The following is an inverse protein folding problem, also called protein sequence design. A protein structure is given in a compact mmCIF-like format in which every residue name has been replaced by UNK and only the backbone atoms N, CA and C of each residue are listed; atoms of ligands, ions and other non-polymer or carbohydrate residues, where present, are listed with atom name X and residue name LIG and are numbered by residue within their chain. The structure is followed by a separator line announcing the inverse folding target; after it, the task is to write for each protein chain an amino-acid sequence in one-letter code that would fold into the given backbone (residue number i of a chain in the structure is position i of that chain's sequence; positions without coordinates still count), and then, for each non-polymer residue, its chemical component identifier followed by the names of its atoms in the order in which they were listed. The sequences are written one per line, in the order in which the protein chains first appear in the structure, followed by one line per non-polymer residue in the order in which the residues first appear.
data_IF_487815747932
#
_entry.id   IF_487815747932
#
_cell.length_a   1.000
_cell.length_b   1.000
_cell.length_c   1.000
_cell.angle_alpha   90.00
_cell.angle_beta   90.00
_cell.angle_gamma   90.00
#
_symmetry.space_group_name_H-M   'P 1'
#
loop_
_entity.id
_entity.type
_entity.pdbx_description
1 polymer ?
#
# COMPACT_ATOMS: atom_id res chain seq x y z
N UNK A 1 3.37 30.29 -69.21
CA UNK A 1 2.67 30.09 -68.22
C UNK A 1 3.32 28.58 -67.59
N UNK A 2 3.15 29.06 -66.13
CA UNK A 2 3.50 27.80 -65.37
C UNK A 2 2.20 27.14 -64.98
N UNK A 3 2.92 25.65 -64.99
CA UNK A 3 2.33 24.49 -64.32
C UNK A 3 2.42 24.11 -63.06
N UNK A 4 2.28 24.25 -62.03
CA UNK A 4 2.17 23.81 -60.77
C UNK A 4 2.01 22.59 -60.65
N UNK A 5 2.57 21.77 -60.30
CA UNK A 5 2.42 20.66 -60.12
C UNK A 5 1.71 20.39 -58.46
N UNK A 6 0.50 20.20 -57.73
CA UNK A 6 0.00 19.78 -56.46
C UNK A 6 1.39 18.75 -55.47
N UNK A 7 2.09 19.59 -54.87
CA UNK A 7 2.58 18.33 -53.35
C UNK A 7 1.24 18.49 -52.34
N UNK A 8 0.32 17.29 -52.52
CA UNK A 8 -0.31 17.07 -51.49
C UNK A 8 0.83 16.04 -50.40
N UNK A 9 0.71 16.33 -49.16
CA UNK A 9 1.40 15.54 -48.64
C UNK A 9 0.42 14.06 -48.18
N UNK A 10 0.93 12.50 -48.51
CA UNK A 10 0.18 11.78 -48.43
C UNK A 10 -0.59 11.17 -47.05
N UNK A 11 -1.87 11.09 -46.76
CA UNK A 11 -2.33 10.86 -46.06
C UNK A 11 -2.51 9.53 -45.94
N UNK A 12 -1.37 8.69 -45.15
CA UNK A 12 -1.15 7.40 -44.65
C UNK A 12 -0.21 7.41 -43.50
N UNK A 13 -1.15 6.72 -42.65
CA UNK A 13 -0.41 5.80 -41.41
C UNK A 13 -0.11 6.08 -40.07
N UNK A 14 -0.84 7.27 -40.05
CA UNK A 14 -1.57 7.81 -38.67
C UNK A 14 -3.09 8.05 -38.26
N UNK A 15 -3.30 7.09 -37.82
CA UNK A 15 -4.94 7.04 -36.85
C UNK A 15 -5.69 5.33 -36.57
N UNK A 16 -5.32 4.28 -36.64
CA UNK A 16 -5.42 3.22 -36.37
C UNK A 16 -5.39 2.57 -34.84
N UNK A 17 -3.57 3.22 -34.23
CA UNK A 17 -3.12 2.73 -33.07
C UNK A 17 -4.00 3.64 -31.67
N UNK A 18 -4.42 4.94 -31.56
CA UNK A 18 -5.22 5.73 -31.09
C UNK A 18 -6.45 4.85 -31.19
N UNK A 19 -6.96 4.75 -31.84
CA UNK A 19 -8.84 4.41 -32.00
C UNK A 19 -8.58 3.25 -31.29
N UNK A 20 -8.01 2.11 -31.67
CA UNK A 20 -7.90 1.04 -30.75
C UNK A 20 -7.30 1.23 -29.05
N UNK A 21 -6.52 1.99 -28.88
CA UNK A 21 -6.33 2.26 -27.59
C UNK A 21 -7.67 3.40 -26.75
N UNK A 22 -8.25 3.79 -27.46
CA UNK A 22 -9.73 4.55 -27.09
C UNK A 22 -10.44 3.29 -27.26
N UNK A 23 -10.59 2.38 -28.24
CA UNK A 23 -11.94 1.24 -27.87
C UNK A 23 -11.35 0.36 -27.08
N UNK A 24 -10.11 0.07 -26.73
CA UNK A 24 -9.78 -0.52 -25.65
C UNK A 24 -10.25 0.09 -23.95
N UNK A 25 -9.92 1.18 -23.70
CA UNK A 25 -10.29 1.91 -22.49
C UNK A 25 -11.79 2.37 -22.91
N UNK A 26 -12.56 2.39 -23.84
CA UNK A 26 -14.25 1.82 -23.94
C UNK A 26 -14.52 0.63 -23.53
N UNK A 27 -14.18 -0.70 -23.98
CA UNK A 27 -14.31 -1.97 -23.34
C UNK A 27 -14.34 -2.40 -21.93
N UNK A 28 -13.00 -1.53 -21.53
CA UNK A 28 -12.79 -1.95 -20.25
C UNK A 28 -13.71 -0.86 -19.13
N UNK A 29 -14.18 -0.17 -19.73
CA UNK A 29 -14.78 1.48 -18.98
C UNK A 29 -16.56 0.66 -18.76
N UNK A 30 -16.88 -0.10 -20.02
CA UNK A 30 -18.32 -0.75 -20.07
C UNK A 30 -18.79 -1.17 -18.53
N UNK A 31 -18.19 -2.18 -17.51
CA UNK A 31 -18.54 -2.46 -16.75
C UNK A 31 -18.18 -1.21 -15.08
N UNK A 32 -18.20 -0.05 -15.63
CA UNK A 32 -18.06 0.75 -14.97
C UNK A 32 -19.39 1.73 -14.62
N UNK A 33 -20.60 1.65 -15.33
CA UNK A 33 -21.86 2.46 -15.80
C UNK A 33 -22.84 1.75 -15.63
N UNK A 34 -22.94 0.63 -15.39
CA UNK A 34 -24.15 -0.47 -15.26
C UNK A 34 -24.05 -0.73 -13.25
N UNK A 35 -23.68 0.06 -13.05
CA UNK A 35 -24.36 -0.14 -11.35
C UNK A 35 -25.68 0.49 -11.34
N UNK A 36 -26.76 -0.50 -10.97
CA UNK A 36 -28.17 -0.04 -10.49
C UNK A 36 -28.02 0.38 -9.53
N UNK A 37 -28.08 1.67 -8.64
CA UNK A 37 -28.85 2.07 -7.54
C UNK A 37 -28.66 1.12 -6.05
N UNK A 38 -27.48 0.49 -6.30
CA UNK A 38 -27.84 -0.20 -4.18
C UNK A 38 -27.99 0.76 -3.88
N UNK A 39 -29.06 0.36 -2.66
CA UNK A 39 -29.66 1.64 -1.62
C UNK A 39 -28.20 1.76 -0.89
N UNK A 40 -28.11 2.83 -0.93
CA UNK A 40 -26.66 3.24 0.30
C UNK A 40 -27.43 2.86 1.73
N UNK A 41 -26.90 1.51 1.85
CA UNK A 41 -27.19 1.03 3.33
C UNK A 41 -26.59 2.28 3.76
N UNK A 42 -27.23 2.86 4.91
CA UNK A 42 -27.51 4.58 5.43
C UNK A 42 -26.07 4.65 6.68
N UNK A 43 -25.11 5.31 5.68
CA UNK A 43 -23.99 5.16 6.09
C UNK A 43 -23.65 6.15 7.45
N UNK A 44 -22.94 5.59 8.70
CA UNK A 44 -22.89 6.80 9.37
C UNK A 44 -21.99 8.01 9.23
N UNK A 45 -22.39 9.15 9.16
CA UNK A 45 -21.31 9.93 9.26
C UNK A 45 -20.70 10.25 9.89
N UNK A 46 -20.38 10.37 11.24
CA UNK A 46 -19.84 10.62 12.07
C UNK A 46 -18.63 9.37 11.98
N UNK A 47 -19.07 7.97 11.87
CA UNK A 47 -18.01 6.44 11.85
C UNK A 47 -17.01 7.08 10.66
N UNK A 48 -17.92 7.50 9.03
CA UNK A 48 -17.08 7.67 8.10
C UNK A 48 -16.43 8.90 8.13
N UNK A 49 -16.61 10.10 8.73
CA UNK A 49 -15.90 11.30 9.01
C UNK A 49 -14.58 10.74 9.99
N UNK A 50 -14.44 10.00 11.01
CA UNK A 50 -13.60 9.85 11.65
C UNK A 50 -12.58 8.81 11.51
N UNK A 51 -13.13 7.65 10.48
CA UNK A 51 -12.35 6.68 9.79
C UNK A 51 -11.65 7.18 8.25
N UNK A 52 -11.98 8.58 8.01
CA UNK A 52 -11.60 9.45 7.00
C UNK A 52 -10.56 9.93 7.53
N UNK A 53 -10.62 10.33 8.79
CA UNK A 53 -8.93 11.07 9.25
C UNK A 53 -8.27 10.46 9.70
N UNK A 54 -8.91 9.55 9.97
CA UNK A 54 -7.63 7.74 10.31
C UNK A 54 -6.91 7.60 9.57
N UNK A 55 -7.74 7.19 8.49
CA UNK A 55 -7.00 6.61 7.09
C UNK A 55 -5.93 7.84 6.59
N UNK A 56 -6.09 8.82 6.61
CA UNK A 56 -4.95 10.35 6.21
C UNK A 56 -4.21 10.13 7.70
N UNK A 57 -4.39 10.00 8.61
CA UNK A 57 -3.23 10.05 9.78
C UNK A 57 -2.21 9.07 9.56
N UNK A 58 -2.95 7.76 9.24
CA UNK A 58 -2.02 6.20 8.92
C UNK A 58 -1.29 6.63 7.67
N UNK A 59 -1.84 7.05 7.01
CA UNK A 59 -1.27 7.13 5.84
C UNK A 59 0.01 8.34 6.25
N UNK A 60 -0.14 9.40 6.79
CA UNK A 60 0.92 10.33 7.22
C UNK A 60 2.05 9.70 8.25
N UNK A 61 1.50 8.75 8.78
CA UNK A 61 2.72 7.79 9.35
C UNK A 61 3.63 7.25 8.22
N UNK A 62 3.31 6.90 7.27
CA UNK A 62 4.08 6.44 6.46
C UNK A 62 4.73 7.54 5.64
N UNK A 63 4.08 8.27 4.74
CA UNK A 63 4.77 9.55 4.68
C UNK A 63 4.12 10.79 5.04
N UNK A 64 4.81 11.97 6.11
CA UNK A 64 6.38 11.76 5.59
C UNK A 64 6.91 10.86 6.96
N UNK A 65 6.20 10.77 8.06
CA UNK A 65 6.80 10.37 9.20
C UNK A 65 7.87 9.48 9.87
N UNK A 66 7.52 8.07 8.37
CA UNK A 66 8.28 7.14 8.92
C UNK A 66 10.02 7.56 8.06
N UNK A 67 9.73 8.26 7.30
CA UNK A 67 10.55 8.42 5.84
C UNK A 67 11.93 9.76 6.63
N UNK A 68 10.99 10.59 7.47
CA UNK A 68 11.46 11.46 8.42
C UNK A 68 12.20 10.78 9.58
N UNK A 69 12.19 9.32 9.76
CA UNK A 69 12.04 8.94 11.05
C UNK A 69 13.69 8.51 11.02
N UNK A 70 13.57 7.18 9.78
CA UNK A 70 14.84 7.10 9.30
C UNK A 70 15.62 7.54 8.34
N UNK A 71 14.80 8.31 8.02
CA UNK A 71 15.82 9.77 7.38
C UNK A 71 17.00 10.12 8.29
N UNK A 72 15.98 10.51 9.28
CA UNK A 72 17.46 11.15 10.35
C UNK A 72 18.56 9.86 11.26
N UNK A 73 18.26 9.04 10.74
CA UNK A 73 18.97 7.91 11.23
C UNK A 73 19.49 7.26 10.73
N UNK A 74 19.89 7.30 8.89
CA UNK A 74 20.78 7.16 8.06
C UNK A 74 21.87 8.26 7.85
N UNK A 75 22.86 7.90 7.05
CA UNK A 75 23.48 8.88 6.86
C UNK A 75 23.39 10.20 5.60
N UNK A 76 23.70 11.09 5.29
CA UNK A 76 23.33 12.21 4.76
C UNK A 76 23.07 11.71 3.20
N UNK A 77 24.26 10.79 2.68
CA UNK A 77 23.93 10.81 1.50
C UNK A 77 22.70 9.87 0.81
N UNK A 78 22.11 8.94 1.88
CA UNK A 78 20.63 7.97 1.74
C UNK A 78 19.89 8.46 2.02
N UNK A 79 19.57 9.51 2.90
CA UNK A 79 18.14 10.32 2.87
C UNK A 79 17.29 10.19 1.72
N UNK A 80 17.85 10.56 1.02
CA UNK A 80 17.04 11.00 -0.37
C UNK A 80 16.12 9.23 -1.07
N UNK A 81 17.37 8.47 -0.49
CA UNK A 81 17.02 6.74 -1.07
C UNK A 81 15.63 6.61 -0.38
N UNK A 82 16.00 6.90 1.48
CA UNK A 82 14.71 6.50 2.48
C UNK A 82 13.39 7.33 1.85
N UNK A 83 13.52 8.42 1.92
CA UNK A 83 12.51 9.29 0.87
C UNK A 83 12.01 8.44 -0.17
N UNK A 84 12.30 8.17 -1.15
CA UNK A 84 11.87 7.59 -2.31
C UNK A 84 11.92 6.22 -2.00
N UNK A 85 11.88 5.26 -1.12
CA UNK A 85 11.70 4.07 -0.45
C UNK A 85 9.69 4.35 0.39
N UNK A 86 9.21 5.02 0.96
CA UNK A 86 8.63 4.81 1.45
C UNK A 86 7.57 5.58 0.43
N UNK A 87 8.21 6.65 -0.35
CA UNK A 87 6.87 7.09 -1.43
C UNK A 87 6.29 6.12 -2.50
N UNK A 88 7.68 5.34 -3.38
CA UNK A 88 7.60 4.42 -3.87
C UNK A 88 6.67 3.20 -3.48
N UNK A 89 6.66 2.46 -2.35
CA UNK A 89 6.24 1.54 -1.50
C UNK A 89 4.56 1.98 -1.24
N UNK A 90 4.22 2.94 -1.14
CA UNK A 90 3.08 3.53 -0.57
C UNK A 90 2.87 3.49 -2.33
N UNK A 91 3.19 4.00 -3.11
CA UNK A 91 2.23 3.90 -4.41
C UNK A 91 1.90 2.24 -4.77
N UNK A 92 3.14 1.16 -4.87
CA UNK A 92 3.38 0.18 -5.45
C UNK A 92 2.47 -0.66 -4.07
N UNK A 93 2.30 -0.52 -3.13
CA UNK A 93 1.17 -1.20 -2.22
C UNK A 93 0.35 -0.96 -2.38
N UNK A 94 -0.64 -0.05 -2.45
CA UNK A 94 -1.61 0.63 -2.62
C UNK A 94 -2.13 0.03 -4.24
N UNK A 95 -1.28 0.31 -5.16
CA UNK A 95 -1.86 -0.68 -6.54
C UNK A 95 -2.49 -2.22 -6.41
N UNK A 96 -1.02 -2.28 -6.08
CA UNK A 96 -1.62 -3.84 -5.29
C UNK A 96 -2.45 -4.22 -4.16
N UNK A 97 -3.04 -3.80 -3.55
CA UNK A 97 -4.04 -3.84 -2.61
C UNK A 97 -5.22 -3.63 -3.08
N UNK A 98 -5.36 -2.30 -4.08
CA UNK A 98 -6.92 -2.58 -4.88
C UNK A 98 -7.15 -3.18 -5.77
N UNK A 99 -6.15 -3.64 -6.34
CA UNK A 99 -5.93 -4.70 -7.39
C UNK A 99 -6.51 -6.19 -6.89
N UNK A 100 -5.69 -6.41 -6.28
CA UNK A 100 -6.17 -8.04 -5.29
C UNK A 100 -6.21 -8.16 -3.95
N UNK A 101 -5.27 -7.27 -3.55
CA UNK A 101 -5.04 -7.59 -1.88
C UNK A 101 -6.07 -7.29 -0.74
N UNK A 102 -6.93 -6.60 -1.22
CA UNK A 102 -8.16 -6.30 -0.15
C UNK A 102 -8.84 -7.77 -0.69
N UNK A 103 -8.96 -7.99 -1.70
CA UNK A 103 -10.18 -9.18 -1.86
C UNK A 103 -9.60 -10.47 -1.05
N UNK A 104 -8.20 -10.48 -1.23
CA UNK A 104 -7.60 -11.74 -0.86
C UNK A 104 -7.99 -11.79 0.88
N UNK A 105 -7.53 -10.53 1.36
CA UNK A 105 -7.43 -10.46 3.00
C UNK A 105 -8.99 -10.46 3.40
N UNK A 106 -10.32 -9.71 2.96
CA UNK A 106 -11.28 -9.82 3.50
C UNK A 106 -12.45 -10.11 2.68
N UNK A 107 -12.22 -11.35 1.73
CA UNK A 107 -13.38 -11.77 1.54
C UNK A 107 -13.44 -13.34 1.85
N UNK A 108 -14.07 -14.02 1.94
CA UNK A 108 -14.63 -15.34 1.95
C UNK A 108 -13.99 -16.03 1.19
N UNK A 109 -13.23 -17.23 2.21
CA UNK A 109 -11.60 -18.27 1.63
C UNK A 109 -11.83 -19.33 2.50
N UNK A 110 -10.50 -19.52 2.88
CA UNK A 110 -10.08 -20.55 3.65
C UNK A 110 -9.34 -19.98 4.79
N UNK A 111 -9.10 -21.06 5.91
CA UNK A 111 -8.60 -20.30 6.89
C UNK A 111 -6.68 -19.73 7.10
N UNK A 112 -6.31 -19.59 5.31
CA UNK A 112 -5.29 -18.87 5.22
C UNK A 112 -5.28 -17.47 4.38
N UNK A 113 -6.42 -17.52 3.28
CA UNK A 113 -6.39 -16.90 2.01
C UNK A 113 -7.76 -16.86 2.23
N UNK A 114 -8.23 -15.43 1.74
CA UNK A 114 -9.55 -15.18 1.38
C UNK A 114 -9.66 -15.15 -0.11
N UNK A 115 -10.81 -15.29 -0.76
CA UNK A 115 -11.07 -15.48 -2.18
C UNK A 115 -10.75 -14.04 -3.22
N UNK A 116 -11.28 -14.46 -4.17
CA UNK A 116 -10.93 -12.98 -5.38
C UNK A 116 -12.20 -12.57 -5.75
N UNK A 117 -13.36 -12.81 -5.07
CA UNK A 117 -14.60 -12.20 -5.57
C UNK A 117 -14.51 -10.53 -5.24
N UNK A 118 -13.91 -9.97 -5.01
CA UNK A 118 -13.83 -8.38 -4.28
C UNK A 118 -12.61 -7.64 -4.98
N UNK A 119 -11.83 -8.62 -6.06
CA UNK A 119 -10.59 -7.71 -6.91
C UNK A 119 -10.99 -6.25 -7.42
N UNK A 120 -10.37 -5.63 -7.70
CA UNK A 120 -10.65 -3.97 -7.70
C UNK A 120 -12.00 -3.56 -7.53
N UNK A 121 -12.45 -4.03 -6.00
CA UNK A 121 -13.37 -3.62 -5.26
C UNK A 121 -15.05 -4.21 -5.78
N UNK A 122 -14.64 -4.94 -6.75
CA UNK A 122 -15.26 -5.84 -7.46
C UNK A 122 -16.73 -6.61 -6.35
N UNK A 123 -17.57 -7.34 -7.20
CA UNK A 123 -18.48 -8.30 -6.19
C UNK A 123 -19.62 -7.67 -5.51
N UNK A 124 -20.13 -6.06 -5.39
CA UNK A 124 -20.65 -5.44 -5.00
C UNK A 124 -19.92 -4.84 -3.98
N UNK A 125 -18.41 -4.96 -3.71
CA UNK A 125 -17.96 -3.99 -2.59
C UNK A 125 -17.50 -2.40 -3.08
N UNK A 126 -18.19 -2.18 -4.10
CA UNK A 126 -18.20 -0.72 -4.01
C UNK A 126 -19.05 0.33 -3.87
N UNK A 127 -20.23 -0.43 -3.36
CA UNK A 127 -21.63 0.59 -3.06
C UNK A 127 -22.27 0.12 -2.11
N UNK A 128 -21.15 -0.80 -1.00
CA UNK A 128 -21.53 -1.33 0.25
C UNK A 128 -20.97 -0.77 1.45
N UNK A 129 -21.69 -1.23 2.20
CA UNK A 129 -21.65 -1.01 3.54
C UNK A 129 -20.79 -2.55 4.20
N UNK A 130 -19.24 -2.22 4.94
CA UNK A 130 -18.93 -3.15 5.82
C UNK A 130 -19.75 -4.34 6.38
N UNK A 131 -19.06 -5.24 6.72
CA UNK A 131 -19.94 -5.67 7.58
C UNK A 131 -19.95 -5.43 9.36
N UNK A 132 -21.43 -5.85 9.63
CA UNK A 132 -21.09 -4.70 11.23
C UNK A 132 -20.59 -3.79 11.76
N UNK A 133 -20.70 -2.85 10.31
CA UNK A 133 -20.66 -1.49 10.96
C UNK A 133 -21.19 -0.78 10.04
N UNK A 134 -21.27 0.87 9.88
CA UNK A 134 -21.90 1.65 9.28
C UNK A 134 -21.17 2.41 8.12
N UNK A 135 -19.88 2.10 8.25
CA UNK A 135 -18.71 2.61 7.14
C UNK A 135 -18.95 1.76 5.73
N UNK A 136 -18.61 2.69 4.78
CA UNK A 136 -18.50 2.37 2.90
C UNK A 136 -17.55 1.17 3.09
N UNK A 137 -17.52 0.10 2.75
CA UNK A 137 -16.23 -0.84 2.40
C UNK A 137 -15.59 -0.09 1.82
N UNK A 138 -15.57 0.67 0.56
CA UNK A 138 -14.34 1.11 -0.11
C UNK A 138 -13.50 2.26 1.06
N UNK A 139 -14.08 3.07 1.56
CA UNK A 139 -13.60 3.30 2.82
C UNK A 139 -13.09 2.39 4.06
N UNK A 140 -13.54 1.36 4.09
CA UNK A 140 -12.84 -0.01 5.21
C UNK A 140 -11.48 -0.51 4.18
N UNK A 141 -11.55 -0.39 2.64
CA UNK A 141 -10.70 -1.08 2.30
C UNK A 141 -9.34 0.25 1.70
N UNK A 142 -9.63 1.24 1.97
CA UNK A 142 -8.49 2.26 1.82
C UNK A 142 -7.84 2.76 3.31
N UNK A 143 -8.71 2.49 4.40
CA UNK A 143 -8.24 2.47 5.84
C UNK A 143 -7.10 1.01 5.79
N UNK A 144 -7.47 -0.44 5.66
CA UNK A 144 -6.50 -1.03 5.33
C UNK A 144 -5.77 -1.27 4.62
N UNK A 145 -5.69 -0.39 3.39
CA UNK A 145 -4.31 -0.25 2.89
C UNK A 145 -3.69 0.33 2.92
N UNK A 146 -3.72 1.46 4.39
CA UNK A 146 -2.69 1.91 5.04
C UNK A 146 -1.72 1.31 5.86
N UNK A 147 -2.80 0.13 6.50
CA UNK A 147 -1.59 -0.84 7.08
C UNK A 147 -1.02 -1.59 6.43
N UNK A 148 -1.42 -1.92 5.10
CA UNK A 148 -1.01 -3.21 4.17
C UNK A 148 0.75 -2.17 3.51
N UNK A 149 0.26 -0.67 3.73
CA UNK A 149 1.61 -0.01 2.90
C UNK A 149 2.63 0.08 4.12
N UNK A 150 2.69 0.43 5.44
CA UNK A 150 3.41 1.03 6.29
C UNK A 150 4.13 -0.26 7.27
N UNK A 151 3.17 -1.26 7.08
CA UNK A 151 3.98 -2.64 7.36
C UNK A 151 5.13 -2.90 6.53
N UNK A 152 5.71 -3.75 5.41
CA UNK A 152 6.57 -3.62 4.58
C UNK A 152 7.83 -2.34 4.80
N UNK A 153 7.21 -1.08 5.01
CA UNK A 153 8.23 -0.30 5.13
C UNK A 153 8.85 0.01 6.42
N UNK A 154 8.36 -0.34 7.67
CA UNK A 154 8.76 -0.60 8.90
C UNK A 154 10.22 -1.45 8.52
N UNK A 155 9.88 -2.07 7.46
CA UNK A 155 11.52 -3.15 7.47
C UNK A 155 12.52 -2.28 7.32
N UNK A 156 12.50 -1.23 6.46
CA UNK A 156 13.46 -0.33 5.66
C UNK A 156 14.58 0.09 6.23
N UNK A 157 14.61 -0.12 7.80
CA UNK A 157 15.86 0.39 8.27
C UNK A 157 16.71 -0.71 8.62
N UNK A 158 16.39 -2.30 8.55
CA UNK A 158 17.16 -3.29 8.60
C UNK A 158 17.58 -3.46 7.04
N UNK A 159 17.58 -2.74 6.04
CA UNK A 159 18.54 -3.07 4.75
C UNK A 159 18.81 -1.97 4.22
N UNK A 160 17.96 -0.38 4.38
CA UNK A 160 18.70 0.60 4.07
C UNK A 160 20.56 0.83 3.64
N UNK A 161 20.64 1.28 2.63
CA UNK A 161 22.02 1.62 2.31
C UNK A 161 22.61 0.00 1.71
N UNK A 162 21.55 -1.14 1.93
CA UNK A 162 22.25 -2.36 1.53
C UNK A 162 21.34 -2.67 0.65
N UNK A 163 20.19 -2.69 0.25
CA UNK A 163 19.55 -3.56 -0.71
C UNK A 163 19.79 -2.33 -2.11
N UNK A 164 19.51 -3.09 -3.32
CA UNK A 164 19.31 -2.55 -4.61
C UNK A 164 17.28 -1.61 -4.80
N UNK A 165 17.47 -0.46 -4.91
CA UNK A 165 15.98 -0.13 -4.97
C UNK A 165 14.86 -1.24 -5.73
N UNK A 166 15.27 -1.83 -6.68
CA UNK A 166 14.23 -2.84 -7.41
C UNK A 166 14.24 -4.36 -6.45
N UNK A 167 15.09 -4.68 -6.13
CA UNK A 167 15.32 -5.45 -4.48
C UNK A 167 14.47 -5.60 -3.26
N UNK A 168 14.41 -4.36 -2.86
CA UNK A 168 13.52 -3.92 -2.12
C UNK A 168 11.86 -3.79 -2.63
N UNK A 169 11.77 -3.26 -3.68
CA UNK A 169 10.16 -3.22 -4.26
C UNK A 169 9.13 -5.07 -4.84
N UNK A 170 10.48 -5.41 -5.02
CA UNK A 170 9.97 -6.90 -5.07
C UNK A 170 9.85 -7.60 -3.99
N UNK A 171 10.88 -7.47 -3.14
CA UNK A 171 10.76 -7.72 -1.46
C UNK A 171 9.69 -7.43 -0.86
N UNK A 172 9.43 -5.84 -0.92
CA UNK A 172 7.87 -5.81 -0.63
C UNK A 172 6.90 -6.44 -0.69
N UNK A 173 6.72 -6.26 -2.35
CA UNK A 173 5.79 -7.15 -3.01
C UNK A 173 5.63 -8.49 -2.71
N UNK A 174 6.31 -9.45 -3.11
CA UNK A 174 6.42 -10.22 -2.67
C UNK A 174 6.18 -10.73 -1.00
N UNK A 175 7.00 -10.08 -0.26
CA UNK A 175 6.08 -9.64 1.41
C UNK A 175 4.59 -9.59 1.19
N UNK A 176 4.24 -8.54 0.61
CA UNK A 176 2.98 -8.43 1.10
C UNK A 176 1.70 -9.82 0.90
N UNK A 177 1.82 -10.31 -0.29
CA UNK A 177 1.52 -11.78 -0.91
C UNK A 177 1.62 -12.32 -0.12
N UNK A 178 2.55 -13.06 0.11
CA UNK A 178 3.21 -14.57 1.14
C UNK A 178 3.18 -14.37 2.61
N UNK A 179 3.29 -13.17 3.14
CA UNK A 179 3.04 -12.80 4.26
C UNK A 179 2.04 -11.86 5.26
N UNK A 180 1.95 -10.76 4.28
CA UNK A 180 0.82 -9.73 4.79
C UNK A 180 -0.37 -10.36 4.62
N UNK A 181 -0.79 -10.72 3.29
CA UNK A 181 -2.27 -11.02 3.11
C UNK A 181 -2.40 -12.10 3.53
N UNK A 182 -1.58 -12.98 4.13
CA UNK A 182 -2.63 -14.28 5.15
C UNK A 182 -2.42 -14.25 6.61
N UNK A 183 -1.43 -13.46 6.57
CA UNK A 183 -1.60 -13.31 8.64
C UNK A 183 -3.05 -11.82 8.62
N UNK A 184 -2.93 -11.20 7.94
CA UNK A 184 -4.44 -10.19 7.89
C UNK A 184 -5.30 -10.75 7.58
N UNK A 185 -5.47 -11.92 6.40
CA UNK A 185 -6.90 -12.73 6.43
C UNK A 185 -7.12 -13.53 7.98
N UNK A 186 -5.92 -14.23 7.96
CA UNK A 186 -6.09 -15.22 9.36
C UNK A 186 -6.49 -14.37 10.51
N UNK A 187 -6.04 -13.45 10.84
CA UNK A 187 -5.99 -12.50 12.12
C UNK A 187 -7.91 -11.83 11.92
N UNK A 188 -7.64 -10.69 10.92
CA UNK A 188 -9.08 -9.61 10.44
C UNK A 188 -10.02 -10.19 9.93
N UNK A 189 -9.28 -10.96 8.51
CA UNK A 189 -10.35 -11.40 7.44
C UNK A 189 -11.28 -12.54 7.91
N UNK A 190 -11.25 -13.41 9.08
CA UNK A 190 -12.34 -14.32 9.50
C UNK A 190 -11.72 -15.80 9.16
N UNK A 191 -10.27 -15.13 8.95
CA UNK A 191 -9.21 -17.08 9.08
C UNK A 191 -8.75 -17.80 10.08
N UNK A 192 -7.92 -18.12 10.21
CA UNK A 192 -7.76 -19.48 11.34
C UNK A 192 -7.49 -18.63 12.80
N UNK A 193 -6.92 -17.59 12.97
CA UNK A 193 -6.08 -16.51 13.97
C UNK A 193 -7.90 -16.68 14.74
N UNK A 194 -8.46 -15.68 13.55
CA UNK A 194 -9.91 -14.70 14.24
C UNK A 194 -10.90 -16.70 15.16
N UNK A 195 -10.75 -17.60 14.35
CA UNK A 195 -11.43 -18.80 14.59
C UNK A 195 -11.07 -19.58 16.32
N UNK A 196 -9.52 -19.09 16.55
CA UNK A 196 -8.61 -19.43 17.71
C UNK A 196 -9.20 -18.04 18.65
N UNK A 197 -9.85 -17.38 18.40
CA UNK A 197 -9.92 -16.13 18.80
C UNK A 197 -8.97 -15.13 19.88
N UNK A 198 -7.74 -15.03 18.37
CA UNK A 198 -6.57 -14.23 18.72
C UNK A 198 -7.22 -12.68 18.93
N UNK A 199 -7.03 -11.92 20.03
CA UNK A 199 -7.21 -10.33 20.37
C UNK A 199 -5.91 -10.00 19.57
N UNK A 200 -6.02 -9.19 18.52
CA UNK A 200 -5.15 -8.31 18.20
C UNK A 200 -6.03 -7.03 17.38
N UNK A 201 -5.93 -5.85 17.70
CA UNK A 201 -6.55 -5.14 17.47
C UNK A 201 -6.20 -4.23 16.73
N UNK A 202 -5.31 -3.83 16.44
CA UNK A 202 -4.79 -2.61 15.70
C UNK A 202 -3.61 -3.37 15.09
N UNK A 203 -2.74 -4.52 14.96
CA UNK A 203 -1.89 -4.97 14.32
C UNK A 203 -0.72 -5.48 15.04
N UNK A 204 -0.63 -5.99 16.29
CA UNK A 204 0.23 -6.45 17.23
C UNK A 204 1.04 -7.70 16.11
N UNK A 205 0.46 -8.01 15.96
CA UNK A 205 0.49 -9.43 14.76
C UNK A 205 0.36 -9.31 13.38
N UNK A 206 0.12 -8.69 12.81
CA UNK A 206 -0.53 -7.82 11.81
C UNK A 206 0.92 -6.97 10.99
N UNK A 207 0.78 -6.21 11.66
CA UNK A 207 2.04 -5.15 11.53
C UNK A 207 3.18 -5.19 12.00
N UNK A 208 3.03 -5.54 13.17
CA UNK A 208 4.44 -5.21 14.01
C UNK A 208 4.95 -6.64 14.22
N UNK A 209 4.76 -7.31 14.88
CA UNK A 209 5.44 -8.68 14.98
C UNK A 209 6.28 -9.28 13.14
N UNK A 210 5.35 -9.05 12.19
CA UNK A 210 5.42 -9.81 11.12
C UNK A 210 6.49 -8.96 10.38
N UNK A 211 6.65 -7.50 10.87
CA UNK A 211 7.29 -6.53 9.84
C UNK A 211 9.21 -6.60 10.82
N UNK A 212 8.90 -6.91 12.16
CA UNK A 212 9.58 -6.80 13.25
C UNK A 212 10.45 -8.69 12.75
N UNK A 213 9.78 -9.19 12.77
CA UNK A 213 10.99 -10.54 11.83
C UNK A 213 11.05 -10.40 10.74
N UNK A 214 10.44 -9.80 10.25
CA UNK A 214 11.38 -9.61 8.58
C UNK A 214 12.47 -9.02 8.23
N UNK A 215 12.76 -7.96 9.70
CA UNK A 215 13.77 -7.33 9.63
C UNK A 215 15.03 -8.05 10.67
N UNK A 216 14.42 -8.84 11.20
CA UNK A 216 15.79 -9.11 11.47
C UNK A 216 16.07 -10.85 10.88
N UNK A 217 15.30 -11.15 9.94
CA UNK A 217 15.44 -11.88 8.93
C UNK A 217 16.37 -11.44 7.82
N UNK A 218 15.81 -10.10 7.79
CA UNK A 218 16.61 -9.18 6.46
C UNK A 218 17.86 -8.66 6.99
N UNK A 219 18.43 -8.74 8.25
CA UNK A 219 19.87 -8.23 8.77
C UNK A 219 20.43 -9.40 8.71
N UNK A 220 20.00 -10.69 8.89
CA UNK A 220 20.87 -11.81 8.96
C UNK A 220 21.26 -12.37 7.55
N UNK A 221 20.47 -11.76 6.81
CA UNK A 221 20.74 -12.29 5.12
C UNK A 221 21.07 -11.33 4.40
N UNK A 222 21.09 -10.24 4.75
CA UNK A 222 21.82 -9.05 4.02
C UNK A 222 23.38 -8.97 4.58
N UNK A 223 23.66 -9.07 6.06
CA UNK A 223 24.68 -9.34 6.52
C UNK A 223 25.60 -7.70 7.07
N UNK A 224 26.44 -7.40 7.67
CA UNK A 224 26.97 -6.60 8.15
C UNK A 224 26.88 -5.20 7.41
N UNK A 225 27.16 -3.99 7.69
CA UNK A 225 27.48 -3.09 6.88
C UNK A 225 28.92 -2.50 7.40
N UNK A 226 29.57 -2.35 5.45
CA UNK A 226 30.52 -2.18 5.01
C UNK A 226 31.00 -0.79 6.31
N UNK A 227 32.35 -1.51 6.65
CA UNK A 227 32.86 -0.76 7.39
C UNK A 227 32.37 -0.76 9.31
N UNK A 228 31.33 -1.10 9.59
CA UNK A 228 31.16 -1.60 10.85
C UNK A 228 32.14 -2.83 11.44
N UNK A 229 32.41 -2.97 12.26
CA UNK A 229 32.03 -2.01 13.37
C UNK A 229 33.37 -0.66 13.41
N UNK A 230 34.47 -1.12 12.60
CA UNK A 230 35.56 0.20 12.60
C UNK A 230 35.31 1.12 12.26
N UNK A 231 34.58 2.06 11.46
CA UNK A 231 33.91 3.00 11.13
C UNK A 231 32.76 3.54 11.91
N UNK A 232 32.49 4.37 12.36
CA UNK A 232 31.53 5.43 13.26
C UNK A 232 30.75 5.60 12.08
N UNK A 233 29.57 5.43 12.10
CA UNK A 233 28.15 5.56 11.08
C UNK A 233 26.90 6.51 12.19
N UNK A 234 27.56 7.87 12.41
CA UNK A 234 27.03 8.99 12.88
C UNK A 234 25.57 9.08 12.01
N UNK A 235 24.07 8.76 12.73
CA UNK A 235 23.20 9.59 12.04
C UNK A 235 23.21 10.77 11.66
N UNK A 236 22.73 11.51 10.93
CA UNK A 236 22.85 12.55 9.90
C UNK A 236 21.81 13.60 10.53
N UNK A 237 20.82 13.72 11.13
CA UNK A 237 20.27 14.47 11.27
C UNK A 237 19.06 13.64 12.29
N UNK A 238 19.22 13.69 14.27
CA UNK A 238 18.75 12.79 15.12
C UNK A 238 17.66 14.04 15.44
N UNK A 239 17.13 15.25 15.36
CA UNK A 239 16.18 15.93 15.39
C UNK A 239 15.16 15.91 13.77
N UNK A 240 15.59 15.16 12.70
CA UNK A 240 14.48 14.77 11.87
C UNK A 240 13.59 13.37 12.52
N UNK A 241 14.79 12.75 13.45
CA UNK A 241 14.16 11.38 14.16
C UNK A 241 13.24 11.34 14.63
N UNK A 242 13.05 12.92 15.70
CA UNK A 242 12.25 12.65 16.85
C UNK A 242 11.08 13.96 16.40
N UNK A 243 11.39 14.41 15.05
CA UNK A 243 9.93 15.19 14.38
C UNK A 243 9.34 13.93 13.71
N UNK A 244 10.33 12.96 13.08
CA UNK A 244 9.35 11.54 12.20
C UNK A 244 9.02 10.83 13.68
N UNK A 245 9.49 10.86 15.11
CA UNK A 245 8.86 9.88 15.47
C UNK A 245 7.33 10.55 16.32
N UNK A 246 7.27 12.02 16.51
CA UNK A 246 6.11 12.81 16.97
C UNK A 246 5.24 12.09 15.78
N UNK A 247 5.30 12.25 14.68
CA UNK A 247 4.63 12.29 14.19
C UNK A 247 3.72 11.22 13.94
N UNK A 248 4.83 10.00 13.79
CA UNK A 248 3.93 8.39 13.64
C UNK A 248 3.40 8.13 15.15
N UNK A 249 3.65 9.27 16.45
CA UNK A 249 2.43 9.27 17.59
C UNK A 249 1.49 10.08 17.46
N UNK A 250 1.74 11.22 16.74
CA UNK A 250 -0.37 11.50 16.13
C UNK A 250 -0.71 10.81 15.05
N UNK A 251 -0.43 10.21 14.18
CA UNK A 251 -0.57 9.44 13.58
C UNK A 251 -1.27 7.85 13.93
N UNK A 252 -0.51 7.44 14.89
CA UNK A 252 -0.84 6.25 15.73
C UNK A 252 -2.66 6.01 16.39
N UNK A 253 -3.00 7.74 16.38
CA UNK A 253 -4.43 7.79 17.26
C UNK A 253 -5.30 7.88 15.87
N UNK A 254 -5.09 7.20 14.38
CA UNK A 254 -5.56 6.75 13.79
C UNK A 254 -5.90 5.38 13.48
N UNK A 255 -4.56 5.01 13.72
CA UNK A 255 -4.23 3.26 13.39
C UNK A 255 -4.61 2.50 14.75
N UNK A 256 -4.75 3.34 15.93
CA UNK A 256 -5.01 2.11 16.97
C UNK A 256 -7.22 2.86 16.47
#
# INVERSE_FOLDING_TARGET
MLSRKPFGPSVSSLSVLPLLALLLVSFLASPLLAADPVPVAEADSGDTAWILVSTALVLFMTIPALALFYGGLVRTKNVLSVLMHCFAMTALISVLWVVFGYSVAFSDGNAFFGGLSKVLLGGGARDAIYPDTKIPETLFCAFQMTFAIITPALVIGAFVERMKFLAVMLFSALWLIVVYLPICHMTWGGGWFSELGVMDFAGGIVVHITAGVAALVACIMVGKRKGYPDTQMIPHNLTYTVIGSAMLWVGWFGFN
#
